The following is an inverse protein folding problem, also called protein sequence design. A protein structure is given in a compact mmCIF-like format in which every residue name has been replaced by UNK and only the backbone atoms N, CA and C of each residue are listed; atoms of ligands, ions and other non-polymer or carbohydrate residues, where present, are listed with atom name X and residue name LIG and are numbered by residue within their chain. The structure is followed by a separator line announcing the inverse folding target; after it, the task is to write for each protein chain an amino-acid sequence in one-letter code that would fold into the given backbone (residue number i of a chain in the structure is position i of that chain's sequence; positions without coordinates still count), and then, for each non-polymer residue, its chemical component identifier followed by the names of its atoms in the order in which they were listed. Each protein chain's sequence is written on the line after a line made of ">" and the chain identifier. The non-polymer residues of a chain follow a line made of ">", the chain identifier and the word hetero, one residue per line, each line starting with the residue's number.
data_IF_746907156509
#
_entry.id   IF_746907156509
#
_cell.length_a   1.000
_cell.length_b   1.000
_cell.length_c   1.000
_cell.angle_alpha   90.00
_cell.angle_beta   90.00
_cell.angle_gamma   90.00
#
_symmetry.space_group_name_H-M   'P 1'
#
loop_
_entity.id
_entity.type
_entity.pdbx_description
1 polymer ?
#
# COMPACT_ATOMS: atom_id res chain seq x y z
N UNK A 1 4.61 -14.50 9.44
CA UNK A 1 5.91 -13.70 10.33
C UNK A 1 5.99 -13.14 8.78
N UNK A 2 6.07 -11.82 7.73
CA UNK A 2 6.85 -11.68 6.96
C UNK A 2 7.87 -10.64 7.74
N UNK A 3 8.94 -11.41 7.25
CA UNK A 3 10.52 -10.59 7.72
C UNK A 3 10.20 -9.65 6.69
N UNK A 4 11.14 -8.16 6.88
CA UNK A 4 11.57 -6.62 6.33
C UNK A 4 12.57 -7.35 5.30
N UNK A 5 11.63 -7.34 3.89
CA UNK A 5 12.75 -7.21 3.11
C UNK A 5 13.99 -6.42 2.67
N UNK A 6 14.76 -7.13 1.91
CA UNK A 6 16.22 -6.63 1.96
C UNK A 6 15.94 -5.76 0.46
N UNK A 7 16.24 -4.67 0.32
CA UNK A 7 16.75 -3.82 -0.79
C UNK A 7 17.46 -4.60 -2.06
N UNK A 8 17.14 -5.64 -3.21
CA UNK A 8 18.29 -6.36 -3.88
C UNK A 8 19.42 -5.28 -4.07
N UNK A 9 19.33 -4.09 -4.46
CA UNK A 9 20.04 -3.02 -4.90
C UNK A 9 21.57 -2.83 -3.80
N UNK A 10 21.18 -2.11 -2.53
CA UNK A 10 21.59 -1.70 -1.49
C UNK A 10 21.69 -3.04 -0.13
N UNK A 11 20.89 -4.01 -0.48
CA UNK A 11 21.23 -4.77 0.98
C UNK A 11 20.98 -4.52 2.13
N UNK A 12 20.41 -3.66 2.19
CA UNK A 12 19.31 -2.75 3.63
C UNK A 12 18.09 -3.25 3.84
N UNK A 13 17.55 -3.19 5.41
CA UNK A 13 15.74 -3.16 4.89
C UNK A 13 14.95 -2.32 4.77
N UNK A 14 13.91 -2.65 4.12
CA UNK A 14 13.63 -1.49 3.70
C UNK A 14 12.31 -0.86 4.32
N UNK A 15 11.62 0.05 4.43
CA UNK A 15 10.75 0.58 5.42
C UNK A 15 9.65 0.38 4.78
N UNK A 16 8.53 -0.11 5.65
CA UNK A 16 6.86 -0.65 5.24
C UNK A 16 6.21 0.73 4.75
N UNK A 17 5.35 1.04 3.65
CA UNK A 17 4.52 1.95 3.77
C UNK A 17 3.32 1.48 3.20
N UNK A 18 2.40 2.11 2.24
CA UNK A 18 1.11 1.61 1.65
C UNK A 18 1.38 2.99 0.61
N UNK A 19 0.62 2.80 -0.44
CA UNK A 19 0.14 3.63 -1.91
C UNK A 19 -0.84 4.10 -1.92
N UNK A 20 -1.56 5.31 -1.87
CA UNK A 20 -2.54 5.93 -1.63
C UNK A 20 -3.12 6.10 -2.86
N UNK A 21 -4.25 5.33 -3.63
CA UNK A 21 -5.21 5.71 -4.40
C UNK A 21 -5.54 7.01 -4.60
N UNK A 22 -4.94 7.98 -4.63
CA UNK A 22 -5.66 9.15 -5.03
C UNK A 22 -6.07 9.33 -5.99
N UNK A 23 -6.11 9.20 -7.29
CA UNK A 23 -6.28 9.64 -8.48
C UNK A 23 -7.34 9.73 -8.97
N UNK A 24 -8.75 9.87 -8.31
CA UNK A 24 -9.88 9.82 -8.44
C UNK A 24 -10.35 10.53 -9.94
N UNK A 25 -10.59 10.10 -11.18
CA UNK A 25 -10.59 10.59 -12.16
C UNK A 25 -9.55 11.48 -12.99
N UNK A 26 -8.42 11.54 -12.11
CA UNK A 26 -7.37 12.90 -12.30
C UNK A 26 -6.12 11.81 -12.57
N UNK A 27 -5.11 12.39 -13.58
CA UNK A 27 -4.21 12.18 -13.92
C UNK A 27 -3.08 12.63 -12.79
N UNK A 28 -2.67 12.16 -11.55
CA UNK A 28 -1.28 12.32 -10.57
C UNK A 28 -0.50 11.71 -10.30
N UNK A 29 0.82 12.20 -9.71
CA UNK A 29 1.57 11.01 -9.49
C UNK A 29 0.99 10.44 -8.62
N UNK A 30 1.65 9.01 -8.17
CA UNK A 30 1.48 7.96 -7.37
C UNK A 30 2.28 8.46 -6.00
N UNK A 31 1.73 8.72 -5.04
CA UNK A 31 2.65 8.35 -3.59
C UNK A 31 2.53 7.09 -2.77
N UNK A 32 3.87 7.85 -1.90
CA UNK A 32 3.72 6.43 -0.96
C UNK A 32 4.03 6.94 0.37
N UNK A 33 3.08 6.46 1.45
CA UNK A 33 3.45 7.16 2.92
C UNK A 33 3.93 5.74 3.45
N UNK A 34 4.68 5.97 4.74
CA UNK A 34 5.41 4.96 5.49
C UNK A 34 4.58 4.50 6.38
N UNK A 35 4.52 3.44 6.92
CA UNK A 35 3.80 2.71 8.32
C UNK A 35 2.22 2.19 7.54
N UNK A 36 1.66 2.29 8.41
CA UNK A 36 0.20 1.53 8.28
C UNK A 36 -0.69 1.83 7.46
N UNK A 37 -1.74 1.49 6.92
CA UNK A 37 -3.09 2.39 6.48
C UNK A 37 -4.17 1.72 8.10
N UNK A 38 -4.60 3.18 8.56
CA UNK A 38 -5.17 3.37 9.41
C UNK A 38 -6.86 3.20 8.80
N UNK A 39 -7.46 2.40 9.27
CA UNK A 39 -9.04 2.32 8.89
C UNK A 39 -9.27 3.42 8.81
N UNK A 40 -10.10 3.79 7.84
CA UNK A 40 -10.99 5.50 7.18
C UNK A 40 -12.54 5.15 8.32
N UNK A 41 -12.98 5.77 9.20
CA UNK A 41 -13.99 5.75 9.67
C UNK A 41 -14.49 7.15 9.54
N UNK A 42 -15.35 7.42 8.68
CA UNK A 42 -15.73 8.51 8.02
C UNK A 42 -17.03 8.51 8.60
N UNK A 43 -16.99 9.19 10.28
CA UNK A 43 -18.24 9.26 10.76
C UNK A 43 -19.10 8.49 11.27
N UNK A 44 -18.15 6.85 11.40
CA UNK A 44 -18.93 5.63 11.33
C UNK A 44 -19.73 4.81 10.11
N UNK A 45 -19.55 5.90 9.21
CA UNK A 45 -20.55 5.13 7.62
C UNK A 45 -19.49 4.63 6.34
N UNK A 46 -19.83 3.73 6.58
CA UNK A 46 -19.03 2.73 5.04
C UNK A 46 -19.59 3.25 3.84
N UNK A 47 -19.34 3.99 2.63
CA UNK A 47 -19.82 4.59 1.89
C UNK A 47 -19.38 3.90 0.61
N UNK A 48 -20.55 2.36 0.48
CA UNK A 48 -20.29 1.81 -0.57
C UNK A 48 -20.12 2.25 -1.82
N UNK A 49 -19.14 2.72 -2.54
CA UNK A 49 -18.64 3.05 -4.26
C UNK A 49 -18.16 2.15 -4.74
N UNK A 50 -18.97 1.54 -5.95
CA UNK A 50 -19.20 1.03 -7.34
C UNK A 50 -18.79 -0.60 -7.04
N UNK A 51 -19.55 -1.11 -7.05
CA UNK A 51 -19.83 -3.06 -7.35
C UNK A 51 -19.32 -3.83 -8.70
N UNK A 52 -17.79 -4.14 -8.24
CA UNK A 52 -17.00 -4.93 -8.55
C UNK A 52 -17.92 -5.96 -7.54
N UNK A 53 -18.01 -7.13 -8.08
CA UNK A 53 -18.20 -8.96 -7.49
C UNK A 53 -16.58 -9.16 -6.84
N UNK A 54 -16.06 -8.74 -5.90
CA UNK A 54 -14.81 -9.02 -5.58
C UNK A 54 -14.84 -10.71 -4.16
N UNK A 55 -14.61 -11.35 -4.49
CA UNK A 55 -14.55 -12.53 -3.32
C UNK A 55 -13.21 -12.17 -2.13
N UNK A 56 -14.13 -11.28 -1.45
CA UNK A 56 -13.71 -10.53 -0.18
C UNK A 56 -12.77 -11.76 0.98
N UNK A 57 -12.84 -13.36 0.42
CA UNK A 57 -11.70 -14.12 1.15
C UNK A 57 -10.54 -14.36 0.48
N UNK A 58 -10.47 -13.59 -0.77
CA UNK A 58 -9.16 -13.31 -1.69
C UNK A 58 -8.38 -12.21 -1.73
N UNK A 59 -9.17 -11.25 -0.81
CA UNK A 59 -8.72 -10.40 -0.65
C UNK A 59 -7.33 -9.89 0.06
N UNK A 60 -5.98 -9.63 -0.50
CA UNK A 60 -4.94 -9.47 0.42
C UNK A 60 -4.78 -7.93 0.24
N UNK A 61 -4.29 -7.79 1.55
CA UNK A 61 -3.19 -6.00 1.34
C UNK A 61 -2.25 -5.95 1.03
N UNK A 62 -2.22 -4.82 0.03
CA UNK A 62 -0.74 -4.57 -0.77
C UNK A 62 -0.10 -3.98 -0.11
N UNK A 63 1.20 -4.01 0.49
CA UNK A 63 1.79 -3.66 1.11
C UNK A 63 3.45 -3.17 0.40
N UNK A 64 3.64 -1.93 0.41
CA UNK A 64 4.53 -1.39 -0.58
C UNK A 64 5.86 -0.94 0.49
N UNK A 65 6.78 -1.79 0.19
CA UNK A 65 8.29 -1.43 0.92
C UNK A 65 9.28 -0.49 0.11
N UNK A 66 9.51 0.43 0.20
CA UNK A 66 10.58 1.78 -0.15
C UNK A 66 12.03 1.59 1.03
N UNK A 67 13.05 1.27 0.02
CA UNK A 67 14.54 1.46 0.38
C UNK A 67 14.81 3.25 0.90
N UNK A 68 15.13 3.18 2.08
CA UNK A 68 15.91 4.47 2.29
C UNK A 68 16.85 4.94 1.54
N UNK A 69 17.52 4.48 1.15
CA UNK A 69 19.11 4.91 0.39
C UNK A 69 18.53 5.23 -0.49
N UNK A 70 18.20 4.02 -1.51
CA UNK A 70 17.94 4.45 -3.35
C UNK A 70 16.52 4.61 -3.59
N UNK A 71 15.63 4.38 -3.32
CA UNK A 71 14.43 4.85 -2.80
C UNK A 71 13.26 3.55 -3.64
N UNK A 72 14.14 2.65 -4.31
CA UNK A 72 13.17 1.25 -4.79
C UNK A 72 12.04 1.03 -4.01
N UNK A 73 11.03 0.70 -4.71
CA UNK A 73 9.72 0.28 -4.15
C UNK A 73 9.39 -1.00 -4.55
N UNK A 74 9.14 -2.18 -3.48
CA UNK A 74 8.10 -2.76 -3.90
C UNK A 74 7.36 -3.13 -3.28
N UNK A 75 5.98 -3.89 -3.88
CA UNK A 75 4.76 -3.98 -3.63
C UNK A 75 4.32 -5.64 -3.52
N UNK A 76 4.01 -5.65 -2.24
CA UNK A 76 3.35 -7.63 -2.29
C UNK A 76 2.44 -7.87 -1.88
N UNK A 77 1.45 -8.87 -2.16
CA UNK A 77 0.31 -9.14 -1.88
C UNK A 77 0.06 -9.63 -0.67
N UNK A 78 0.07 -9.60 0.87
CA UNK A 78 0.02 -10.46 1.79
C UNK A 78 -1.30 -10.97 2.38
#
# INVERSE_FOLDING_TARGET
>A
MNAIPQCPDCACAMEKGFQPDNAYYRAVQSLWHPGEVEPETFFGLKVNQQNLKLDKSKIRPVIAYRCPQCGLLRSYAE
#
